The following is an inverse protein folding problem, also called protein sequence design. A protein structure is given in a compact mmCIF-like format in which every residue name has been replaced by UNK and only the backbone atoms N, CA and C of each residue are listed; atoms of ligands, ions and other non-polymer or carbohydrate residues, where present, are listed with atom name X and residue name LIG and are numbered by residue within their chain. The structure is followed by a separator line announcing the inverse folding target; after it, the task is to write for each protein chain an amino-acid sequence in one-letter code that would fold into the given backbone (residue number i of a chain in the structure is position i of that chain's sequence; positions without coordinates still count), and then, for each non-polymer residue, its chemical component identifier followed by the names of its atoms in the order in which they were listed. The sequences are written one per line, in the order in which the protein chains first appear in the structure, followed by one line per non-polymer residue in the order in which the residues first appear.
data_IF_434320851679
#
_entry.id   IF_434320851679
#
_cell.length_a   1.000
_cell.length_b   1.000
_cell.length_c   1.000
_cell.angle_alpha   90.00
_cell.angle_beta   90.00
_cell.angle_gamma   90.00
#
_symmetry.space_group_name_H-M   'P 1'
#
loop_
_entity.id
_entity.type
_entity.pdbx_description
1 polymer ?
#
# COMPACT_ATOMS: atom_id res chain seq x y z
N UNK A 1 -15.92 -1.02 9.09
CA UNK A 1 -16.48 -0.05 8.41
C UNK A 1 -17.08 -0.28 7.64
N UNK A 2 -16.14 -0.80 6.28
CA UNK A 2 -16.74 -1.21 5.10
C UNK A 2 -17.98 -2.61 5.17
N UNK A 3 -17.95 -3.51 5.87
CA UNK A 3 -19.35 -4.24 6.20
C UNK A 3 -20.15 -3.71 6.58
N UNK A 4 -20.10 -3.02 7.53
CA UNK A 4 -21.48 -2.37 7.86
C UNK A 4 -21.89 -1.37 6.94
N UNK A 5 -21.10 -0.52 6.69
CA UNK A 5 -21.94 0.22 4.94
C UNK A 5 -22.46 -0.50 3.96
N UNK A 6 -21.83 -2.10 4.12
CA UNK A 6 -22.35 -2.67 2.92
C UNK A 6 -23.62 -3.56 3.08
N UNK A 7 -23.76 -3.93 4.45
CA UNK A 7 -25.14 -4.03 5.23
C UNK A 7 -25.61 -3.27 4.92
N UNK A 8 -26.14 -1.73 5.19
CA UNK A 8 -26.83 -1.12 4.84
C UNK A 8 -27.28 -0.59 3.48
N UNK A 9 -26.17 -0.75 2.46
CA UNK A 9 -26.75 -0.56 1.47
C UNK A 9 -27.27 -1.97 0.78
N UNK A 10 -27.08 -2.91 1.29
CA UNK A 10 -27.36 -4.23 1.22
C UNK A 10 -29.25 -4.21 1.77
N UNK A 11 -29.61 -3.56 3.01
CA UNK A 11 -31.12 -3.36 3.15
C UNK A 11 -31.07 -2.80 2.76
N UNK A 12 -31.31 -1.13 2.41
CA UNK A 12 -32.03 -0.15 1.67
C UNK A 12 -32.28 -0.80 0.20
N UNK A 13 -31.56 -1.69 -0.31
CA UNK A 13 -31.55 -2.39 -1.83
C UNK A 13 -33.19 -3.03 -1.47
N UNK A 14 -32.70 -3.74 -0.50
CA UNK A 14 -33.86 -4.93 -0.19
C UNK A 14 -35.32 -4.50 0.06
N UNK A 15 -34.75 -3.34 1.19
CA UNK A 15 -36.33 -2.77 1.75
C UNK A 15 -37.05 -1.58 0.91
N UNK A 16 -36.15 -1.01 -0.03
CA UNK A 16 -37.36 0.17 -1.00
C UNK A 16 -36.96 -0.92 -2.00
N UNK A 17 -36.16 -1.55 -2.40
CA UNK A 17 -35.96 -2.05 -3.89
C UNK A 17 -35.60 -1.16 -4.68
N UNK A 18 -35.03 -0.16 -4.33
CA UNK A 18 -34.29 0.80 -5.29
C UNK A 18 -32.49 0.68 -4.93
N UNK A 19 -31.97 0.56 -6.11
CA UNK A 19 -30.38 0.25 -6.31
C UNK A 19 -30.54 1.80 -6.91
N UNK A 20 -29.50 2.08 -5.49
CA UNK A 20 -29.05 3.64 -5.90
C UNK A 20 -27.74 3.54 -6.86
N UNK A 21 -27.92 4.31 -8.27
CA UNK A 21 -26.85 4.40 -9.23
C UNK A 21 -25.58 4.96 -8.62
N UNK A 22 -24.56 4.52 -8.17
CA UNK A 22 -23.22 4.60 -7.56
C UNK A 22 -22.37 5.01 -9.11
N UNK A 23 -21.28 5.92 -8.99
CA UNK A 23 -20.28 6.29 -10.14
C UNK A 23 -18.81 6.53 -9.35
N UNK A 24 -18.05 6.06 -9.79
CA UNK A 24 -16.50 6.18 -10.12
C UNK A 24 -16.27 7.21 -8.69
N UNK A 25 -16.87 8.57 -9.76
CA UNK A 25 -17.04 9.48 -8.46
C UNK A 25 -17.38 9.79 -6.77
N UNK A 26 -18.74 9.01 -7.18
CA UNK A 26 -19.39 9.27 -5.54
C UNK A 26 -18.98 8.13 -5.09
N UNK A 27 -18.17 7.07 -5.42
CA UNK A 27 -17.65 5.93 -4.72
C UNK A 27 -16.02 6.08 -4.36
N UNK A 28 -15.12 7.18 -5.01
CA UNK A 28 -14.25 7.77 -4.92
C UNK A 28 -14.11 9.04 -3.48
N UNK A 29 -14.88 9.32 -2.96
CA UNK A 29 -15.29 9.76 -1.81
C UNK A 29 -15.95 9.37 -0.52
N UNK A 30 -15.76 8.37 -0.78
CA UNK A 30 -16.02 7.62 0.49
C UNK A 30 -15.11 6.99 1.18
N UNK A 31 -14.79 7.94 2.41
CA UNK A 31 -14.08 7.50 3.50
C UNK A 31 -13.05 6.34 3.72
N UNK A 32 -13.97 5.55 3.46
CA UNK A 32 -13.90 4.12 4.03
C UNK A 32 -12.73 3.57 2.46
N UNK A 33 -12.59 4.20 1.36
CA UNK A 33 -12.32 3.64 0.56
C UNK A 33 -10.90 4.29 0.42
N UNK A 34 -10.77 5.42 1.47
CA UNK A 34 -9.72 6.12 1.46
C UNK A 34 -8.31 5.20 2.35
N UNK A 35 -9.35 5.64 3.78
CA UNK A 35 -8.49 4.55 4.35
C UNK A 35 -7.99 3.41 3.88
N UNK A 36 -9.08 2.63 3.02
CA UNK A 36 -8.65 1.83 2.73
C UNK A 36 -7.12 1.79 1.47
N UNK A 37 -7.01 2.95 0.83
CA UNK A 37 -5.99 2.86 -0.37
C UNK A 37 -4.83 3.27 0.53
N UNK A 38 -4.73 4.00 1.49
CA UNK A 38 -3.64 4.82 2.75
C UNK A 38 -3.17 3.37 3.58
N UNK A 39 -3.90 2.40 3.96
CA UNK A 39 -3.69 0.96 4.74
C UNK A 39 -3.10 0.35 3.94
N UNK A 40 -3.33 0.02 2.61
CA UNK A 40 -2.35 -0.70 1.47
C UNK A 40 -1.62 0.11 0.74
N UNK A 41 -1.38 1.06 1.07
CA UNK A 41 -0.20 2.11 0.08
C UNK A 41 1.08 2.03 1.03
N UNK A 42 0.69 2.35 2.01
CA UNK A 42 1.75 2.84 3.85
C UNK A 42 3.02 1.66 3.88
N UNK A 43 1.87 0.35 4.11
CA UNK A 43 2.83 -0.84 4.28
C UNK A 43 3.56 -1.81 3.27
N UNK A 44 3.17 -1.72 2.32
CA UNK A 44 4.23 -2.01 1.06
C UNK A 44 5.51 -1.16 0.98
N UNK A 45 5.25 0.14 0.74
CA UNK A 45 6.55 0.96 0.64
C UNK A 45 7.67 1.26 1.86
N UNK A 46 6.90 1.11 3.01
CA UNK A 46 7.45 1.04 4.82
C UNK A 46 8.45 -0.41 4.28
N UNK A 47 7.51 -1.29 4.48
CA UNK A 47 8.47 -2.96 4.47
C UNK A 47 9.30 -3.03 3.04
N UNK A 48 8.96 -2.67 2.17
CA UNK A 48 10.26 -2.35 1.14
C UNK A 48 11.77 -1.37 1.73
N UNK A 49 11.41 -0.47 2.07
CA UNK A 49 12.28 0.33 2.61
C UNK A 49 13.04 -0.09 3.87
N UNK A 50 12.33 -0.33 4.46
CA UNK A 50 12.81 -1.40 5.70
C UNK A 50 14.06 -2.86 5.59
N UNK A 51 13.75 -3.61 4.36
CA UNK A 51 14.54 -4.26 3.41
C UNK A 51 15.41 -4.00 3.19
N UNK A 52 15.61 -2.98 2.38
CA UNK A 52 16.36 -2.03 1.68
C UNK A 52 17.77 -1.82 2.37
N UNK A 53 16.81 -0.72 3.94
CA UNK A 53 17.99 -0.92 4.77
C UNK A 53 19.05 -1.95 5.42
N UNK A 54 18.67 -3.10 5.76
CA UNK A 54 18.73 -4.04 6.10
C UNK A 54 19.98 -4.69 5.55
N UNK A 55 19.70 -4.66 3.89
CA UNK A 55 20.85 -5.24 3.94
C UNK A 55 22.16 -4.03 3.36
N UNK A 56 21.68 -2.86 3.11
CA UNK A 56 22.58 -1.47 3.12
C UNK A 56 23.86 -1.79 4.22
N UNK A 57 23.06 -1.33 5.50
CA UNK A 57 23.87 -1.87 6.92
C UNK A 57 24.60 -3.18 6.60
N UNK A 58 24.27 -4.16 5.84
CA UNK A 58 25.11 -5.65 6.14
C UNK A 58 26.39 -5.30 5.65
N UNK A 59 26.27 -4.79 3.95
CA UNK A 59 26.86 -4.32 3.08
C UNK A 59 27.92 -3.55 3.16
N UNK A 60 27.58 -2.59 3.80
CA UNK A 60 28.27 -0.87 3.71
C UNK A 60 27.72 -0.04 5.00
N UNK A 61 27.96 -0.79 6.34
CA UNK A 61 28.17 -0.20 7.62
C UNK A 61 28.42 1.33 7.44
N UNK A 62 29.62 1.60 6.98
CA UNK A 62 29.65 3.09 7.23
C UNK A 62 29.11 4.10 6.14
N UNK A 63 28.45 3.53 5.18
CA UNK A 63 27.79 4.32 4.13
C UNK A 63 26.32 4.57 5.30
N UNK A 64 25.72 3.09 5.57
CA UNK A 64 24.55 3.66 6.31
C UNK A 64 24.40 4.51 7.48
N UNK A 65 25.58 4.42 8.00
CA UNK A 65 26.14 5.23 9.39
C UNK A 65 26.34 6.77 8.67
N UNK A 66 26.38 7.27 7.65
CA UNK A 66 26.64 8.65 7.36
C UNK A 66 25.13 9.18 6.24
N UNK A 67 24.29 8.07 6.19
CA UNK A 67 23.13 8.63 5.09
C UNK A 67 22.33 8.46 5.62
N UNK A 68 21.69 7.42 6.64
CA UNK A 68 20.78 7.09 7.67
C UNK A 68 20.85 7.05 8.96
N UNK A 69 21.68 7.39 9.15
CA UNK A 69 22.02 8.25 10.64
C UNK A 69 21.18 8.99 11.48
N UNK A 70 20.37 9.72 10.08
CA UNK A 70 19.46 11.05 10.70
C UNK A 70 17.63 10.31 10.80
N UNK A 71 17.87 9.72 12.00
CA UNK A 71 16.31 9.05 12.10
C UNK A 71 15.52 9.14 11.74
N UNK A 72 15.79 8.27 10.31
CA UNK A 72 15.10 7.55 9.38
C UNK A 72 13.93 8.70 8.76
N UNK A 73 14.36 9.79 9.02
CA UNK A 73 13.47 10.67 8.90
C UNK A 73 13.27 11.27 7.17
N UNK A 74 14.53 10.78 6.54
CA UNK A 74 14.55 11.04 4.84
C UNK A 74 13.50 9.91 4.18
N UNK A 75 13.19 8.29 4.67
CA UNK A 75 12.78 6.96 4.54
C UNK A 75 11.18 7.70 4.32
N UNK A 76 10.80 8.13 6.13
CA UNK A 76 9.78 8.41 6.38
C UNK A 76 8.86 9.15 4.88
N UNK A 77 9.88 10.54 4.84
CA UNK A 77 9.14 11.55 4.21
C UNK A 77 8.85 11.31 3.00
N UNK A 78 9.94 10.39 2.52
CA UNK A 78 9.98 9.93 1.22
C UNK A 78 8.51 8.86 0.86
N UNK A 79 8.17 7.87 1.92
CA UNK A 79 7.02 7.02 1.99
C UNK A 79 5.82 8.00 2.15
N UNK A 80 6.02 8.85 2.61
CA UNK A 80 5.19 10.05 2.87
C UNK A 80 4.71 10.72 1.37
N UNK A 81 5.90 11.20 0.77
CA UNK A 81 5.55 11.57 -0.54
C UNK A 81 5.04 10.79 -2.00
N UNK A 82 5.51 9.70 -1.97
CA UNK A 82 4.85 8.69 -2.31
C UNK A 82 3.31 8.24 -2.40
N UNK A 83 2.76 8.37 -1.18
CA UNK A 83 1.54 8.01 -0.87
C UNK A 83 0.63 9.27 -1.65
N UNK A 84 1.19 10.91 -0.81
CA UNK A 84 0.29 11.74 -1.39
C UNK A 84 0.43 12.12 -2.97
N UNK A 85 1.81 11.80 -3.87
CA UNK A 85 1.28 11.47 -5.32
C UNK A 85 0.44 10.65 -5.44
N UNK A 86 -0.17 9.07 -5.02
CA UNK A 86 -0.17 7.99 -5.28
C UNK A 86 -2.30 8.83 -5.09
N UNK A 87 -2.33 9.40 -4.10
CA UNK A 87 -3.27 9.54 -3.49
C UNK A 87 -4.04 10.74 -4.86
N UNK A 88 -3.41 11.69 -5.14
CA UNK A 88 -3.73 12.64 -5.74
C UNK A 88 -3.75 11.80 -7.44
N UNK A 89 -3.20 10.59 -7.98
CA UNK A 89 -3.53 10.08 -9.09
C UNK A 89 -4.53 9.31 -9.22
N UNK A 90 -5.22 8.86 -7.56
CA UNK A 90 -6.47 7.91 -7.42
C UNK A 90 -7.40 9.03 -7.38
N UNK A 91 -7.28 10.39 -7.44
CA UNK A 91 -8.81 11.04 -7.02
C UNK A 91 -8.97 11.58 -8.38
N UNK A 92 -7.55 11.71 -9.12
CA UNK A 92 -7.74 12.30 -10.49
C UNK A 92 -8.36 11.36 -11.51
N UNK A 93 -8.20 10.39 -11.76
CA UNK A 93 -8.51 9.04 -12.16
C UNK A 93 -10.05 9.07 -12.13
N UNK A 94 -10.38 9.48 -11.01
CA UNK A 94 -11.88 9.10 -10.18
C UNK A 94 -12.60 10.26 -10.82
N UNK A 95 -12.12 11.64 -10.48
CA UNK A 95 -12.41 12.75 -11.35
C UNK A 95 -12.88 12.69 -12.91
N UNK A 96 -11.58 12.50 -13.72
CA UNK A 96 -11.66 11.34 -14.71
C UNK A 96 -12.76 11.10 -15.46
N UNK A 97 -12.74 9.79 -15.06
CA UNK A 97 -14.03 8.99 -14.98
C UNK A 97 -15.18 9.11 -13.89
N UNK A 98 -15.63 10.52 -13.95
CA UNK A 98 -16.69 10.54 -12.78
C UNK A 98 -18.33 10.21 -13.63
N UNK A 99 -18.14 9.83 -14.52
CA UNK A 99 -19.59 9.75 -15.16
C UNK A 99 -19.56 8.12 -15.75
N UNK A 100 -18.74 7.27 -15.33
CA UNK A 100 -18.80 5.75 -15.34
C UNK A 100 -19.33 5.09 -14.20
N UNK A 101 -20.92 4.43 -14.55
CA UNK A 101 -21.36 3.89 -13.76
C UNK A 101 -20.59 2.74 -12.93
N UNK A 102 -20.90 2.82 -11.36
CA UNK A 102 -19.95 1.57 -10.63
C UNK A 102 -21.50 0.69 -10.50
N UNK A 103 -21.02 -0.38 -10.26
CA UNK A 103 -22.24 -1.42 -9.85
C UNK A 103 -22.78 -0.63 -8.29
N UNK A 104 -23.87 -1.47 -7.58
CA UNK A 104 -24.73 -0.74 -6.96
C UNK A 104 -23.65 -1.27 -5.18
N UNK A 105 -22.70 -1.70 -5.78
CA UNK A 105 -21.93 -1.60 -4.17
C UNK A 105 -20.43 -0.49 -4.50
N UNK A 106 -19.94 -0.17 -3.48
CA UNK A 106 -19.02 0.94 -3.98
C UNK A 106 -17.83 -0.08 -3.24
N UNK A 107 -16.49 0.29 -3.99
CA UNK A 107 -15.08 -0.58 -3.46
C UNK A 107 -14.29 -0.23 -4.17
N UNK A 108 -12.81 -0.28 -3.83
CA UNK A 108 -11.39 -0.30 -4.08
C UNK A 108 -11.40 -0.44 -6.10
N UNK A 109 -11.66 -1.51 -6.15
CA UNK A 109 -11.84 -1.86 -7.52
C UNK A 109 -12.52 -1.35 -8.29
N UNK A 110 -13.57 -0.99 -7.84
CA UNK A 110 -14.53 -0.07 -8.28
C UNK A 110 -14.56 1.54 -8.23
N UNK A 111 -13.83 2.01 -7.24
CA UNK A 111 -13.91 3.51 -7.00
C UNK A 111 -12.62 3.69 -8.06
N UNK A 112 -11.90 3.18 -8.04
CA UNK A 112 -10.53 3.58 -9.52
C UNK A 112 -10.71 2.78 -10.60
N UNK A 113 -10.10 2.68 -11.49
CA UNK A 113 -9.98 2.58 -12.33
C UNK A 113 -9.35 1.61 -12.61
N UNK A 114 -9.50 -0.16 -13.00
CA UNK A 114 -9.53 -1.48 -13.07
C UNK A 114 -8.06 -1.89 -13.10
N UNK A 115 -7.13 -0.60 -13.72
CA UNK A 115 -5.58 -0.56 -14.15
C UNK A 115 -5.01 -0.09 -13.10
N UNK A 116 -5.39 1.19 -12.55
CA UNK A 116 -4.53 1.59 -11.41
C UNK A 116 -4.80 0.60 -10.04
N UNK A 117 -5.91 0.08 -9.74
CA UNK A 117 -6.19 -1.13 -8.70
C UNK A 117 -5.44 -2.34 -8.80
N UNK A 118 -5.15 -2.75 -9.71
CA UNK A 118 -4.48 -3.58 -9.82
C UNK A 118 -2.76 -3.48 -10.08
N UNK A 119 -2.26 -2.29 -10.78
CA UNK A 119 -1.56 -1.69 -10.07
C UNK A 119 -0.85 -1.69 -8.97
N UNK A 120 -1.27 -0.90 -7.61
CA UNK A 120 -1.42 -1.38 -6.68
C UNK A 120 -1.07 -2.71 -6.14
N UNK A 121 -2.08 -3.78 -6.65
CA UNK A 121 -1.62 -4.83 -6.24
C UNK A 121 -0.45 -5.03 -6.19
N UNK A 122 -0.30 -5.10 -7.57
CA UNK A 122 1.23 -5.71 -7.84
C UNK A 122 1.91 -5.07 -7.18
N UNK A 123 2.45 -3.72 -7.48
CA UNK A 123 3.24 -3.10 -6.20
C UNK A 123 2.95 -3.72 -4.78
N UNK A 124 2.36 -3.71 -3.99
CA UNK A 124 1.92 -4.96 -2.72
C UNK A 124 2.57 -5.76 -2.62
N UNK A 125 2.47 -7.02 -4.03
CA UNK A 125 2.78 -7.97 -3.92
C UNK A 125 4.49 -7.88 -4.14
N UNK A 126 4.60 -7.53 -4.92
CA UNK A 126 6.33 -7.28 -5.29
C UNK A 126 7.22 -6.41 -3.89
N UNK A 127 6.56 -5.81 -3.54
CA UNK A 127 7.05 -5.00 -1.87
C UNK A 127 7.58 -5.94 -0.89
N UNK A 128 6.00 -6.69 -0.59
CA UNK A 128 6.39 -7.22 0.81
C UNK A 128 6.99 -8.83 -0.35
N UNK A 129 7.15 -9.56 -1.16
CA UNK A 129 7.76 -10.88 -1.61
C UNK A 129 9.25 -9.98 -1.35
N UNK A 130 10.01 -8.67 -1.95
CA UNK A 130 10.87 -8.29 -1.99
C UNK A 130 11.59 -8.26 -0.72
N UNK A 131 10.64 -7.88 0.02
CA UNK A 131 11.17 -7.56 1.83
C UNK A 131 11.47 -8.41 2.56
N UNK A 132 10.98 -9.68 1.85
CA UNK A 132 10.72 -11.36 2.55
C UNK A 132 12.23 -11.66 2.26
N UNK A 133 12.52 -11.38 0.78
CA UNK A 133 13.89 -12.36 0.23
C UNK A 133 14.73 -11.62 0.79
N UNK A 134 14.91 -10.02 0.78
CA UNK A 134 16.14 -9.45 1.68
C UNK A 134 16.08 -9.92 2.84
N UNK A 135 15.14 -10.07 3.71
CA UNK A 135 15.51 -10.37 5.13
C UNK A 135 16.04 -11.66 5.22
N UNK A 136 15.53 -11.89 4.47
CA UNK A 136 15.85 -14.28 4.39
C UNK A 136 16.93 -14.18 3.98
N UNK A 137 18.08 -13.19 3.02
CA UNK A 137 18.95 -13.41 2.95
C UNK A 137 19.91 -12.87 3.53
N UNK A 138 19.51 -12.05 4.21
CA UNK A 138 20.20 -11.02 5.94
C UNK A 138 20.58 -11.92 6.20
N UNK A 139 19.17 -12.54 7.44
CA UNK A 139 19.16 -13.75 7.85
C UNK A 139 20.01 -15.13 8.17
N UNK A 140 19.82 -15.48 6.95
CA UNK A 140 20.84 -16.51 6.47
C UNK A 140 22.62 -15.82 6.61
N UNK A 141 22.86 -15.26 6.18
CA UNK A 141 23.94 -14.45 5.69
C UNK A 141 24.46 -14.02 7.58
N UNK A 142 23.40 -13.94 8.39
CA UNK A 142 24.39 -13.57 9.93
C UNK A 142 23.95 -14.73 10.73
N UNK A 143 23.42 -15.85 10.36
CA UNK A 143 23.72 -17.21 10.56
C UNK A 143 24.92 -17.70 10.36
N UNK A 144 25.27 -17.88 8.90
CA UNK A 144 26.57 -18.14 8.37
C UNK A 144 28.01 -17.52 9.42
N UNK A 145 27.75 -16.47 8.86
CA UNK A 145 29.06 -15.35 9.95
C UNK A 145 28.55 -15.93 11.77
N UNK A 146 27.87 -16.20 12.42
CA UNK A 146 27.78 -16.35 13.60
C UNK A 146 28.59 -18.29 13.59
N UNK A 147 28.14 -18.58 13.08
CA UNK A 147 28.78 -20.32 13.21
C UNK A 147 30.15 -20.51 12.39
N UNK A 148 30.59 -19.61 11.85
CA UNK A 148 31.92 -19.42 11.61
C UNK A 148 32.81 -18.74 12.65
N UNK A 149 32.00 -17.83 13.51
CA UNK A 149 33.29 -17.18 14.34
C UNK A 149 32.93 -18.28 15.59
N UNK A 150 31.83 -19.24 15.41
CA UNK A 150 32.16 -19.71 16.94
C UNK A 150 32.94 -21.56 16.54
N UNK A 151 33.52 -21.47 15.42
CA UNK A 151 34.53 -22.49 14.81
C UNK A 151 36.01 -21.94 14.75
N UNK A 152 36.14 -20.59 15.50
CA UNK A 152 37.13 -19.75 14.94
C UNK A 152 37.61 -19.39 16.41
#
# INVERSE_FOLDING_TARGET
MQGYTRHEIYMIAINEKITKNQTYWSCGLLVFDWVGIIGSLIPHMVTLVIGLERIVALKFPVFFKRYFNDNQVKASLFCLIYLAISLIIAFTLSYLHRHVKSKYWCGRKVSYTVYYTSFIYVMNILGYVTCFFLTFVVMCHIKVSSINKLQK
#
